data_IF_030108354917
#
_entry.id   IF_030108354917
#
_cell.length_a   1.000
_cell.length_b   1.000
_cell.length_c   1.000
_cell.angle_alpha   90.00
_cell.angle_beta   90.00
_cell.angle_gamma   90.00
#
_symmetry.space_group_name_H-M   'P 1'
#
loop_
_entity.id
_entity.type
_entity.pdbx_description
1 polymer ?
#
# COMPACT_ATOMS: atom_id res chain seq x y z
N UNK A 1 -19.56 9.20 -16.62
CA UNK A 1 -18.18 8.21 -16.06
C UNK A 1 -17.62 8.88 -14.83
N UNK A 2 -16.80 9.68 -14.99
CA UNK A 2 -16.31 10.56 -14.19
C UNK A 2 -17.19 10.41 -12.39
N UNK A 3 -18.03 10.76 -12.29
CA UNK A 3 -19.02 10.63 -11.31
C UNK A 3 -19.38 9.24 -10.77
N UNK A 4 -19.55 8.60 -11.24
CA UNK A 4 -19.40 6.86 -10.89
C UNK A 4 -17.93 6.52 -10.39
N UNK A 5 -17.01 6.75 -11.36
CA UNK A 5 -15.71 6.34 -10.68
C UNK A 5 -15.28 7.31 -9.67
N UNK A 6 -15.65 8.65 -9.16
CA UNK A 6 -15.34 9.61 -7.92
C UNK A 6 -16.09 8.89 -6.98
N UNK A 7 -17.45 8.30 -6.86
CA UNK A 7 -18.40 7.56 -6.05
C UNK A 7 -17.38 5.87 -5.87
N UNK A 8 -16.68 5.45 -6.57
CA UNK A 8 -15.63 4.57 -6.45
C UNK A 8 -14.62 4.50 -5.71
N UNK A 9 -14.01 5.90 -5.61
CA UNK A 9 -12.42 6.40 -4.73
C UNK A 9 -11.91 6.38 -6.09
N UNK A 10 -12.01 5.79 -7.30
CA UNK A 10 -11.06 5.52 -8.66
C UNK A 10 -10.17 7.37 -9.12
N UNK A 11 -11.44 8.40 -8.70
CA UNK A 11 -11.36 9.85 -9.57
C UNK A 11 -11.05 10.90 -7.92
N UNK A 12 -10.10 11.37 -8.35
CA UNK A 12 -10.55 12.54 -7.15
C UNK A 12 -10.33 13.75 -7.96
N UNK A 13 -11.88 14.34 -7.86
CA UNK A 13 -11.72 15.95 -8.75
C UNK A 13 -11.14 17.11 -7.55
N UNK A 14 -10.94 18.10 -8.02
CA UNK A 14 -10.18 19.43 -7.61
C UNK A 14 -10.62 20.84 -8.57
N UNK A 15 -10.60 21.93 -7.55
CA UNK A 15 -11.19 23.01 -8.46
C UNK A 15 -9.56 24.23 -8.52
N UNK A 16 -9.35 24.26 -9.77
CA UNK A 16 -8.17 25.05 -9.81
C UNK A 16 -8.52 26.28 -10.52
N UNK A 17 -8.05 27.40 -9.72
CA UNK A 17 -8.21 28.62 -10.23
C UNK A 17 -7.28 29.28 -10.98
N UNK A 18 -7.77 29.53 -12.32
CA UNK A 18 -6.59 30.17 -13.15
C UNK A 18 -6.56 31.44 -12.87
N UNK A 19 -5.32 31.79 -12.23
CA UNK A 19 -5.33 33.63 -12.40
C UNK A 19 -5.88 34.41 -13.72
N UNK A 20 -6.68 35.03 -13.97
CA UNK A 20 -7.06 35.25 -15.39
C UNK A 20 -6.48 36.52 -15.66
N UNK A 21 -5.59 36.46 -16.80
CA UNK A 21 -5.28 37.68 -17.55
C UNK A 21 -5.60 39.16 -17.08
N UNK A 22 -5.09 40.46 -16.79
CA UNK A 22 -5.84 41.62 -16.33
C UNK A 22 -7.34 41.99 -16.76
N UNK A 23 -8.11 41.85 -15.93
CA UNK A 23 -9.96 41.92 -16.45
C UNK A 23 -10.61 40.77 -16.51
N UNK A 24 -10.51 39.87 -16.37
CA UNK A 24 -11.34 38.81 -16.79
C UNK A 24 -10.95 38.02 -15.05
N UNK A 25 -13.03 37.45 -15.05
CA UNK A 25 -13.41 36.82 -13.93
C UNK A 25 -12.21 35.84 -13.68
N UNK A 26 -12.47 35.59 -12.58
CA UNK A 26 -11.60 34.19 -11.82
C UNK A 26 -12.37 33.04 -12.64
N UNK A 27 -12.13 32.38 -13.45
CA UNK A 27 -12.30 31.23 -14.03
C UNK A 27 -12.22 29.88 -13.09
N UNK A 28 -13.40 29.43 -12.40
CA UNK A 28 -12.88 28.15 -11.77
C UNK A 28 -13.19 27.01 -12.70
N UNK A 29 -12.39 26.32 -12.99
CA UNK A 29 -12.28 25.03 -13.90
C UNK A 29 -12.28 23.59 -12.67
N UNK A 30 -13.32 22.68 -12.99
CA UNK A 30 -13.30 21.78 -12.26
C UNK A 30 -12.51 20.70 -13.30
N UNK A 31 -11.43 20.09 -12.64
CA UNK A 31 -10.03 18.87 -12.97
C UNK A 31 -10.07 17.57 -11.95
N UNK A 32 -10.07 16.48 -13.19
CA UNK A 32 -10.37 15.21 -12.71
C UNK A 32 -8.72 14.49 -12.53
N UNK A 33 -8.81 13.82 -11.45
CA UNK A 33 -7.28 13.42 -11.87
C UNK A 33 -7.72 11.63 -11.28
N UNK A 34 -7.22 10.60 -12.04
CA UNK A 34 -7.07 9.02 -11.82
C UNK A 34 -5.94 8.72 -11.43
N UNK A 35 -6.99 8.23 -9.89
CA UNK A 35 -5.88 7.64 -8.79
C UNK A 35 -5.73 6.27 -9.06
N UNK A 36 -4.63 5.78 -9.96
CA UNK A 36 -3.99 4.68 -10.08
C UNK A 36 -3.96 3.38 -9.03
N UNK A 37 -3.12 4.08 -7.78
CA UNK A 37 -3.01 2.90 -6.61
C UNK A 37 -4.79 2.75 -5.91
N UNK A 38 -5.79 3.42 -6.18
CA UNK A 38 -6.84 2.58 -6.02
C UNK A 38 -7.38 2.02 -7.01
N UNK A 39 -7.11 1.81 -8.25
CA UNK A 39 -7.18 1.08 -9.32
C UNK A 39 -6.94 0.05 -8.99
N UNK A 40 -5.44 -0.10 -8.33
CA UNK A 40 -4.70 -1.55 -8.36
C UNK A 40 -5.08 -2.26 -7.18
N UNK A 41 -5.57 -1.14 -5.99
CA UNK A 41 -6.45 -1.53 -4.60
C UNK A 41 -7.65 -2.79 -5.05
N UNK A 42 -8.19 -2.49 -6.20
CA UNK A 42 -9.80 -3.41 -6.25
C UNK A 42 -9.37 -4.63 -6.74
N UNK A 43 -7.91 -5.32 -7.22
CA UNK A 43 -7.76 -6.43 -7.30
C UNK A 43 -7.25 -6.83 -6.08
N UNK A 44 -7.18 -6.25 -4.81
CA UNK A 44 -6.66 -6.67 -3.61
C UNK A 44 -7.67 -6.78 -2.27
N UNK A 45 -9.36 -6.48 -2.88
CA UNK A 45 -10.11 -6.77 -2.10
C UNK A 45 -10.23 -7.73 -1.30
N UNK A 46 -10.35 -9.12 -2.05
CA UNK A 46 -10.23 -10.16 -1.54
C UNK A 46 -9.34 -10.30 -0.33
N UNK A 47 -8.17 -9.91 -0.91
CA UNK A 47 -7.31 -9.70 0.57
C UNK A 47 -7.61 -8.93 1.41
N UNK A 48 -8.33 -7.77 1.40
CA UNK A 48 -8.52 -6.86 2.81
C UNK A 48 -9.74 -7.44 3.72
N UNK A 49 -10.82 -8.39 2.85
CA UNK A 49 -11.92 -9.07 3.13
C UNK A 49 -11.32 -10.25 3.96
N UNK A 50 -10.67 -10.73 3.59
CA UNK A 50 -9.69 -12.16 4.80
C UNK A 50 -9.09 -11.45 6.09
N UNK A 51 -8.40 -10.15 5.64
CA UNK A 51 -7.97 -9.31 6.96
C UNK A 51 -9.19 -9.12 8.05
N UNK A 52 -9.89 -8.68 7.62
CA UNK A 52 -11.12 -8.27 8.28
C UNK A 52 -11.76 -9.37 9.05
N UNK A 53 -11.69 -10.29 7.97
CA UNK A 53 -12.62 -11.73 8.63
C UNK A 53 -12.06 -12.11 9.82
N UNK A 54 -10.57 -12.44 9.88
CA UNK A 54 -9.17 -12.73 11.09
C UNK A 54 -9.75 -12.08 11.97
N UNK A 55 -9.82 -10.60 12.74
CA UNK A 55 -10.35 -9.81 13.31
C UNK A 55 -11.28 -9.12 13.84
N UNK A 56 -12.00 -9.84 12.87
CA UNK A 56 -13.85 -8.89 13.16
C UNK A 56 -15.31 -9.80 12.96
N UNK A 57 -16.17 -9.94 13.55
CA UNK A 57 -16.92 -10.52 13.65
C UNK A 57 -17.70 -10.64 11.69
N UNK A 58 -18.39 -11.72 11.81
CA UNK A 58 -19.01 -11.86 10.05
C UNK A 58 -19.69 -10.47 9.34
N UNK A 59 -20.55 -9.80 10.90
CA UNK A 59 -21.21 -8.64 10.42
C UNK A 59 -20.81 -7.41 10.26
N UNK A 60 -19.30 -7.25 10.63
CA UNK A 60 -17.96 -6.46 10.06
C UNK A 60 -17.86 -6.42 8.73
N UNK A 61 -17.56 -7.94 8.23
CA UNK A 61 -16.95 -8.22 6.91
C UNK A 61 -18.32 -7.94 5.79
N UNK A 62 -19.23 -8.49 6.47
CA UNK A 62 -20.65 -8.62 5.00
C UNK A 62 -21.14 -6.83 5.11
N UNK A 63 -20.20 -5.66 5.82
CA UNK A 63 -20.25 -4.50 5.87
C UNK A 63 -19.35 -3.48 5.44
N UNK A 64 -18.17 -4.37 5.29
CA UNK A 64 -16.89 -4.20 5.04
C UNK A 64 -17.28 -4.15 3.50
N UNK A 65 -17.68 -5.53 2.73
CA UNK A 65 -17.63 -5.78 1.77
C UNK A 65 -18.47 -5.29 1.04
N UNK A 66 -19.74 -4.48 1.43
CA UNK A 66 -20.72 -3.34 0.90
C UNK A 66 -20.16 -2.26 0.72
N UNK A 67 -18.91 -1.64 1.51
CA UNK A 67 -18.14 -0.54 0.97
C UNK A 67 -17.47 -0.60 0.14
N UNK A 68 -16.61 -2.28 0.00
CA UNK A 68 -15.64 -2.12 -1.04
C UNK A 68 -16.50 -1.93 -2.66
N UNK A 69 -17.76 -2.35 -2.36
CA UNK A 69 -18.10 -3.05 -3.50
C UNK A 69 -18.72 -1.07 -4.20
N UNK A 70 -19.42 -0.43 -3.28
CA UNK A 70 -20.15 0.78 -3.83
C UNK A 70 -18.92 1.85 -3.43
N UNK A 71 -17.95 2.20 -2.72
CA UNK A 71 -16.94 3.07 -2.77
C UNK A 71 -17.66 3.72 -1.47
N UNK A 72 -17.92 4.72 -1.69
CA UNK A 72 -18.30 6.00 -0.74
C UNK A 72 -19.37 5.57 -0.23
N UNK A 73 -20.31 5.47 0.84
CA UNK A 73 -21.09 5.34 1.48
C UNK A 73 -21.38 6.12 2.89
N UNK A 74 -22.93 6.78 2.76
CA UNK A 74 -23.37 7.20 4.23
C UNK A 74 -23.61 6.19 4.90
N UNK A 75 -23.82 6.32 6.44
CA UNK A 75 -24.67 5.49 6.95
C UNK A 75 -25.92 5.12 6.74
N UNK A 76 -26.97 6.08 6.36
CA UNK A 76 -28.34 5.60 6.06
C UNK A 76 -28.35 4.94 4.96
N UNK A 77 -27.16 5.13 4.18
CA UNK A 77 -26.75 3.72 2.59
C UNK A 77 -26.46 2.46 3.49
N UNK A 78 -25.37 3.10 4.10
CA UNK A 78 -25.45 1.22 4.63
C UNK A 78 -26.37 0.75 5.32
N UNK A 79 -27.48 1.29 6.17
CA UNK A 79 -28.86 0.85 7.13
C UNK A 79 -29.47 0.42 5.77
N UNK A 80 -29.59 1.05 4.76
CA UNK A 80 -31.13 0.48 4.00
C UNK A 80 -30.20 -0.64 2.95
N UNK A 81 -28.95 -1.18 3.01
CA UNK A 81 -28.13 -2.00 2.43
C UNK A 81 -28.54 -3.19 3.40
N UNK A 82 -28.23 -2.85 4.69
CA UNK A 82 -28.60 -4.02 5.66
C UNK A 82 -29.66 -4.51 5.55
N UNK A 83 -30.78 -3.66 5.74
CA UNK A 83 -32.22 -3.55 5.29
C UNK A 83 -32.60 -4.49 4.47
N UNK A 84 -32.18 -4.38 2.99
CA UNK A 84 -32.70 -5.06 1.73
C UNK A 84 -31.94 -6.42 1.92
N UNK A 85 -31.10 -6.57 2.59
CA UNK A 85 -29.86 -8.10 2.51
C UNK A 85 -31.12 -8.88 3.61
N UNK A 86 -31.91 -8.69 4.43
CA UNK A 86 -32.00 -9.38 5.48
C UNK A 86 -33.63 -9.32 5.42
N UNK A 87 -34.33 -10.26 5.16
CA UNK A 87 -35.84 -10.44 5.53
C UNK A 87 -36.04 -10.64 6.90
N UNK A 88 -37.17 -9.25 6.78
CA UNK A 88 -38.20 -8.53 7.51
C UNK A 88 -38.35 -9.30 8.83
N UNK A 89 -37.26 -9.04 9.87
CA UNK A 89 -37.58 -9.13 11.45
C UNK A 89 -36.51 -8.25 11.82
N UNK A 90 -37.29 -6.75 12.73
CA UNK A 90 -36.36 -6.00 13.31
C UNK A 90 -35.43 -5.20 13.45
N UNK A 91 -36.22 -3.90 12.25
CA UNK A 91 -35.31 -2.41 12.17
C UNK A 91 -34.96 -1.78 13.24
N UNK A 92 -35.19 -1.79 13.91
CA UNK A 92 -34.43 -1.71 15.10
C UNK A 92 -32.83 -1.85 15.56
N UNK A 93 -32.97 -3.10 14.99
CA UNK A 93 -31.83 -4.05 15.96
C UNK A 93 -30.97 -3.82 14.98
N UNK A 94 -31.32 -3.92 13.35
CA UNK A 94 -30.21 -4.10 12.49
C UNK A 94 -29.48 -2.55 12.33
N UNK A 95 -30.29 -1.36 13.01
CA UNK A 95 -29.32 0.01 12.50
C UNK A 95 -28.91 0.14 13.71
N UNK A 96 -28.82 0.22 15.09
CA UNK A 96 -28.27 -0.71 16.02
C UNK A 96 -26.92 -1.45 15.63
N UNK A 97 -27.33 -2.54 15.00
CA UNK A 97 -25.95 -3.26 14.73
C UNK A 97 -24.90 -2.75 13.79
N UNK A 98 -25.93 -2.16 12.93
CA UNK A 98 -25.17 -1.70 11.79
C UNK A 98 -24.19 -0.54 12.29
N UNK A 99 -24.60 0.40 13.70
CA UNK A 99 -23.75 1.30 13.82
C UNK A 99 -22.96 0.72 14.90
N UNK A 100 -23.14 -0.23 15.53
CA UNK A 100 -22.19 -1.35 16.30
C UNK A 100 -20.79 -1.47 15.38
N UNK A 101 -21.53 -2.36 14.45
CA UNK A 101 -20.46 -2.48 13.42
C UNK A 101 -19.39 -1.98 12.45
N UNK A 102 -19.85 -1.10 12.30
CA UNK A 102 -19.29 0.78 11.93
C UNK A 102 -18.46 1.10 12.67
N UNK A 103 -19.11 1.79 13.98
CA UNK A 103 -17.90 1.75 14.96
C UNK A 103 -16.86 1.05 15.15
N UNK A 104 -16.82 -0.60 15.43
CA UNK A 104 -15.53 -0.96 15.47
C UNK A 104 -14.88 -1.37 14.09
N UNK A 105 -14.94 -0.96 13.07
CA UNK A 105 -14.57 -1.13 11.94
C UNK A 105 -13.72 0.28 11.76
N UNK A 106 -14.00 1.78 12.35
CA UNK A 106 -13.87 2.76 12.61
C UNK A 106 -12.62 2.71 13.70
N UNK A 107 -12.68 1.93 15.01
CA UNK A 107 -12.00 2.32 16.06
C UNK A 107 -10.72 0.64 15.19
N UNK A 108 -10.82 0.13 14.18
CA UNK A 108 -9.72 -0.69 13.88
C UNK A 108 -9.01 -0.25 13.36
N UNK A 109 -9.51 1.30 12.44
CA UNK A 109 -8.87 2.06 11.16
C UNK A 109 -9.32 0.98 9.78
N UNK A 110 -10.12 0.28 10.00
CA UNK A 110 -9.93 -0.03 8.68
C UNK A 110 -11.17 1.08 7.61
N UNK A 111 -11.64 1.64 8.32
CA UNK A 111 -12.53 2.15 7.53
C UNK A 111 -12.50 3.62 8.16
N UNK A 112 -12.70 4.75 7.28
CA UNK A 112 -12.09 6.03 7.65
C UNK A 112 -13.01 7.08 6.72
N UNK A 113 -12.91 8.29 7.03
CA UNK A 113 -14.06 9.67 6.43
C UNK A 113 -13.54 9.92 5.49
N UNK A 114 -14.58 9.54 4.19
CA UNK A 114 -13.92 10.22 2.88
C UNK A 114 -13.28 12.31 2.55
N UNK A 115 -12.11 11.79 1.71
CA UNK A 115 -11.65 13.03 1.83
C UNK A 115 -12.50 14.00 1.17
N UNK A 116 -12.47 15.30 1.17
CA UNK A 116 -13.43 16.08 0.36
C UNK A 116 -13.76 16.16 -1.01
N UNK A 117 -14.70 15.84 -1.23
CA UNK A 117 -15.56 15.57 -2.68
C UNK A 117 -14.66 16.76 -4.28
N UNK A 118 -13.99 18.11 -3.51
CA UNK A 118 -13.76 18.56 -4.56
C UNK A 118 -12.80 20.29 -3.81
N UNK A 119 -11.74 19.52 -3.19
CA UNK A 119 -10.46 20.54 -2.70
C UNK A 119 -10.39 21.68 -3.33
N UNK A 120 -10.66 23.12 -2.67
CA UNK A 120 -10.39 23.77 -3.95
C UNK A 120 -8.43 24.33 -3.63
N UNK A 121 -7.78 23.90 -5.16
CA UNK A 121 -6.61 24.36 -4.95
C UNK A 121 -5.85 26.06 -5.43
N UNK A 122 -4.88 25.92 -3.37
CA UNK A 122 -4.55 27.68 -3.28
C UNK A 122 -3.32 27.32 -5.15
N UNK A 123 -3.42 28.50 -5.32
CA UNK A 123 -2.40 29.13 -7.01
C UNK A 123 -0.96 28.81 -6.16
N UNK A 124 0.05 27.67 -7.07
CA UNK A 124 1.17 27.73 -6.85
C UNK A 124 2.03 29.24 -6.54
N UNK A 125 3.12 29.20 -5.21
CA UNK A 125 3.95 29.81 -5.18
C UNK A 125 4.82 30.66 -6.14
N UNK A 126 4.83 31.36 -5.50
CA UNK A 126 6.05 32.56 -6.35
C UNK A 126 7.11 31.62 -7.40
N UNK A 127 7.58 31.02 -6.08
CA UNK A 127 9.06 30.06 -6.48
C UNK A 127 8.67 28.69 -7.18
N UNK A 128 7.55 28.42 -7.28
CA UNK A 128 7.44 27.40 -8.21
C UNK A 128 6.66 27.91 -9.85
N UNK A 129 6.01 28.98 -9.96
CA UNK A 129 6.65 29.67 -10.89
C UNK A 129 7.68 30.13 -11.31
N UNK A 130 8.95 30.55 -10.60
CA UNK A 130 9.92 30.48 -11.40
C UNK A 130 11.12 28.99 -11.37
N UNK A 131 10.48 28.38 -11.07
CA UNK A 131 10.99 26.58 -10.89
C UNK A 131 10.56 26.87 -12.37
N UNK A 132 9.46 26.78 -12.84
CA UNK A 132 8.66 26.48 -14.36
C UNK A 132 9.19 27.38 -15.61
N UNK A 133 9.73 28.56 -15.10
CA UNK A 133 10.50 29.72 -16.19
C UNK A 133 11.65 29.17 -16.34
N UNK A 134 12.67 28.28 -15.36
CA UNK A 134 13.60 28.16 -16.14
C UNK A 134 13.73 26.35 -16.63
N UNK A 135 12.73 26.00 -16.54
CA UNK A 135 12.87 24.42 -16.57
C UNK A 135 12.27 24.54 -19.00
N UNK A 136 11.98 25.61 -18.91
CA UNK A 136 11.26 25.52 -20.10
C UNK A 136 12.15 25.22 -21.56
N UNK A 137 12.99 24.70 -21.71
CA UNK A 137 13.58 23.41 -22.81
C UNK A 137 14.23 22.39 -22.83
N UNK A 138 13.58 21.55 -21.96
CA UNK A 138 13.78 19.81 -22.04
C UNK A 138 12.15 19.14 -21.12
N UNK A 139 11.73 18.46 -21.70
CA UNK A 139 10.77 17.02 -21.45
C UNK A 139 9.13 17.52 -20.44
N UNK A 140 8.25 17.74 -21.65
CA UNK A 140 6.37 18.50 -20.70
C UNK A 140 6.47 17.39 -20.12
N UNK A 141 7.26 16.19 -19.59
CA UNK A 141 6.29 14.63 -19.17
C UNK A 141 6.65 14.58 -17.02
N UNK A 142 6.91 15.42 -16.90
CA UNK A 142 7.61 15.47 -15.29
C UNK A 142 7.02 16.20 -14.34
N UNK A 143 5.31 16.24 -14.50
CA UNK A 143 4.15 17.19 -13.88
C UNK A 143 3.77 16.68 -13.19
N UNK A 144 3.63 15.56 -13.16
CA UNK A 144 2.21 14.07 -12.58
C UNK A 144 2.47 14.26 -11.01
N UNK A 145 3.55 13.66 -10.19
CA UNK A 145 3.39 12.95 -9.25
C UNK A 145 2.80 14.34 -8.22
N UNK A 146 3.23 15.62 -8.47
CA UNK A 146 3.66 16.44 -6.97
C UNK A 146 1.79 17.54 -7.29
N UNK A 147 1.29 17.40 -8.16
CA UNK A 147 -0.14 17.89 -8.48
C UNK A 147 -1.33 16.65 -7.65
N UNK A 148 -0.64 15.58 -7.87
CA UNK A 148 -1.85 14.15 -7.80
C UNK A 148 -1.39 14.70 -5.40
N UNK A 149 0.20 14.62 -5.25
CA UNK A 149 -0.13 14.56 -4.16
C UNK A 149 -0.67 15.99 -3.25
N UNK A 150 -0.49 17.19 -3.74
CA UNK A 150 -0.55 18.54 -3.27
C UNK A 150 -2.74 18.55 -3.22
N UNK A 151 -3.21 17.96 -4.39
CA UNK A 151 -4.29 17.05 -4.36
C UNK A 151 -5.45 16.38 -2.95
N UNK A 152 -4.51 15.31 -2.98
CA UNK A 152 -5.12 14.42 -1.80
C UNK A 152 -4.71 14.88 -0.50
N UNK A 153 -3.39 15.77 -0.08
CA UNK A 153 -3.60 16.32 0.72
C UNK A 153 -4.35 17.05 1.00
N UNK A 154 -4.71 18.23 -0.11
CA UNK A 154 -5.91 19.49 0.43
C UNK A 154 -7.01 18.73 0.30
N UNK A 155 -7.41 17.43 -0.20
CA UNK A 155 -8.85 16.81 0.16
C UNK A 155 -8.34 15.90 1.52
N UNK A 156 -7.45 15.94 2.27
CA UNK A 156 -7.76 14.77 3.13
C UNK A 156 -8.49 16.17 4.55
N UNK A 157 -9.08 14.87 5.62
CA UNK A 157 -10.05 15.29 6.44
C UNK A 157 -8.66 15.17 7.57
N UNK A 158 -8.60 16.59 8.26
CA UNK A 158 -7.36 16.80 9.69
C UNK A 158 -7.49 15.07 9.97
N UNK A 159 -6.63 15.04 10.67
CA UNK A 159 -6.65 13.83 11.35
C UNK A 159 -7.37 13.36 12.72
N UNK A 160 -7.70 14.35 13.28
CA UNK A 160 -8.73 14.12 14.15
C UNK A 160 -10.12 13.89 13.89
N UNK A 161 -10.51 14.48 12.83
CA UNK A 161 -12.16 14.09 12.15
C UNK A 161 -11.79 12.42 10.87
N UNK A 162 -10.44 11.98 11.11
CA UNK A 162 -10.59 11.21 9.83
C UNK A 162 -10.94 9.54 10.61
N UNK A 163 -11.06 9.45 11.91
CA UNK A 163 -11.64 8.51 12.51
C UNK A 163 -12.54 9.05 13.53
N UNK A 164 -13.63 10.01 14.01
CA UNK A 164 -14.13 10.08 14.15
C UNK A 164 -15.73 9.25 14.08
N UNK A 165 -16.22 9.20 15.30
CA UNK A 165 -17.39 8.65 14.71
C UNK A 165 -18.49 9.29 15.79
N UNK A 166 -19.60 9.57 15.41
CA UNK A 166 -20.59 10.09 15.68
C UNK A 166 -21.05 10.34 17.27
N UNK A 167 -20.83 9.27 17.94
CA UNK A 167 -21.19 8.94 19.02
C UNK A 167 -20.28 10.02 20.22
N UNK A 168 -19.58 10.16 19.45
CA UNK A 168 -18.12 11.16 20.37
C UNK A 168 -18.42 13.07 19.77
N UNK A 169 -18.98 13.34 19.59
CA UNK A 169 -19.82 14.58 19.31
C UNK A 169 -19.97 15.09 20.55
N UNK A 170 -21.04 14.00 21.09
CA UNK A 170 -22.19 14.41 22.40
C UNK A 170 -20.79 14.31 23.75
N UNK A 171 -19.50 14.11 23.38
CA UNK A 171 -18.81 14.11 24.39
C UNK A 171 -18.03 14.83 24.73
N UNK A 172 -18.00 15.45 23.16
CA UNK A 172 -16.84 17.10 23.62
C UNK A 172 -17.96 18.49 24.20
N UNK A 173 -19.32 18.34 24.31
CA UNK A 173 -19.84 19.51 24.47
C UNK A 173 -20.16 19.55 25.96
N UNK A 174 -19.68 18.23 26.93
CA UNK A 174 -19.94 18.80 28.61
C UNK A 174 -18.55 18.77 29.29
N UNK A 175 -17.32 19.03 29.15
CA UNK A 175 -16.30 19.52 30.21
C UNK A 175 -15.33 20.26 29.56
N UNK A 176 -16.00 21.32 30.28
CA UNK A 176 -16.02 22.91 29.96
C UNK A 176 -16.41 23.80 31.29
N UNK A 177 -16.68 23.54 32.05
CA UNK A 177 -17.21 24.11 33.21
C UNK A 177 -16.49 23.64 34.72
N UNK A 178 -14.99 24.17 35.05
CA UNK A 178 -15.12 24.81 36.40
C UNK A 178 -13.55 24.95 36.64
N UNK A 179 -13.12 26.39 36.97
CA UNK A 179 -11.51 26.84 37.49
C UNK A 179 -10.42 26.92 36.77
N UNK A 180 -9.37 27.30 36.79
CA UNK A 180 -9.46 28.89 37.20
C UNK A 180 -7.93 29.32 36.49
N UNK A 181 -8.58 30.33 35.53
CA UNK A 181 -6.81 31.07 35.74
C UNK A 181 -7.08 32.57 35.19
N UNK A 182 -7.26 33.72 35.98
CA UNK A 182 -7.17 35.18 36.47
C UNK A 182 -6.34 35.64 35.53
N UNK A 183 -6.96 36.36 34.85
CA UNK A 183 -6.46 37.79 34.13
C UNK A 183 -6.61 39.03 33.52
N UNK A 184 -7.35 39.78 33.81
CA UNK A 184 -8.07 40.86 33.72
C UNK A 184 -7.71 41.77 32.65
N UNK A 185 -8.83 42.12 31.66
CA UNK A 185 -9.02 43.33 30.82
C UNK A 185 -8.38 44.16 29.60
N UNK A 186 -9.18 43.53 28.75
CA UNK A 186 -9.10 45.39 27.64
C UNK A 186 -10.60 44.99 26.86
N UNK A 187 -11.22 45.69 26.87
CA UNK A 187 -12.49 46.27 26.14
C UNK A 187 -12.09 46.74 24.77
N UNK A 188 -13.18 46.19 24.13
CA UNK A 188 -14.70 46.65 23.02
C UNK A 188 -13.96 46.18 21.63
N UNK A 189 -15.24 46.14 20.77
CA UNK A 189 -15.63 46.38 19.57
C UNK A 189 -15.04 45.75 18.56
N UNK A 190 -16.05 44.00 18.26
CA UNK A 190 -16.91 44.17 17.19
C UNK A 190 -18.11 43.48 16.55
N UNK A 191 -18.99 44.01 16.79
CA UNK A 191 -20.61 43.82 16.80
C UNK A 191 -20.88 43.83 15.34
N UNK A 192 -21.34 42.50 14.55
CA UNK A 192 -22.53 42.55 13.90
C UNK A 192 -21.79 42.66 12.49
N UNK A 193 -21.76 41.42 11.94
CA UNK A 193 -21.82 41.24 10.51
C UNK A 193 -21.73 39.57 10.78
N UNK A 194 -22.43 38.65 11.04
CA UNK A 194 -23.02 37.92 11.06
C UNK A 194 -24.76 37.60 10.43
N UNK A 195 -24.48 37.90 8.95
CA UNK A 195 -25.83 37.23 8.40
C UNK A 195 -25.23 36.77 7.10
N UNK A 196 -26.22 35.26 6.31
CA UNK A 196 -26.16 34.87 4.95
C UNK A 196 -24.85 34.40 4.47
N UNK A 197 -24.74 32.87 5.35
CA UNK A 197 -24.35 31.70 4.62
C UNK A 197 -24.84 30.51 5.48
N UNK A 198 -26.25 30.69 5.94
CA UNK A 198 -27.15 29.28 6.91
C UNK A 198 -27.82 28.56 5.09
N UNK A 199 -26.90 28.01 4.27
CA UNK A 199 -27.75 27.25 3.51
C UNK A 199 -27.05 26.03 4.01
N UNK A 200 -28.46 25.29 4.94
CA UNK A 200 -28.13 23.84 5.24
C UNK A 200 -27.93 22.48 4.93
N UNK A 201 -26.62 22.47 4.05
CA UNK A 201 -26.28 21.17 4.09
C UNK A 201 -25.70 20.78 5.25
N UNK A 202 -26.30 19.45 6.08
CA UNK A 202 -25.75 19.04 6.79
C UNK A 202 -24.73 17.92 6.35
N UNK A 203 -23.20 18.29 6.27
CA UNK A 203 -22.29 17.45 5.67
C UNK A 203 -22.80 16.03 6.01
N UNK A 204 -23.16 15.35 4.97
CA UNK A 204 -23.31 14.30 4.73
C UNK A 204 -22.06 13.46 5.11
N UNK A 205 -21.77 13.15 6.33
CA UNK A 205 -20.61 12.34 6.67
C UNK A 205 -20.55 10.65 5.40
N UNK A 206 -19.31 10.57 4.92
CA UNK A 206 -19.06 9.78 4.17
C UNK A 206 -18.17 8.71 4.02
N UNK A 207 -18.19 7.88 4.32
CA UNK A 207 -17.32 6.22 4.72
C UNK A 207 -16.75 5.95 3.52
N UNK A 208 -15.35 5.17 3.49
CA UNK A 208 -14.52 4.59 2.78
C UNK A 208 -13.33 3.65 3.20
N UNK A 209 -13.39 2.20 2.61
CA UNK A 209 -12.26 1.77 3.13
C UNK A 209 -10.82 2.51 3.39
N UNK A 210 -10.30 2.41 4.15
CA UNK A 210 -8.82 2.90 4.37
C UNK A 210 -7.57 1.60 4.39
N UNK A 211 -7.41 1.79 2.89
CA UNK A 211 -6.33 1.23 2.31
C UNK A 211 -5.26 0.85 2.90
N UNK A 212 -4.33 2.36 3.64
CA UNK A 212 -3.35 2.09 3.69
C UNK A 212 -2.86 1.42 4.83
N UNK A 213 -4.10 1.19 6.12
CA UNK A 213 -4.03 0.64 6.95
C UNK A 213 -3.71 -1.04 6.73
N UNK A 214 -4.48 -1.40 5.45
CA UNK A 214 -4.46 -2.73 5.19
C UNK A 214 -2.67 -2.83 3.98
N UNK A 215 -2.35 -1.80 3.72
CA UNK A 215 -1.20 -2.20 2.98
C UNK A 215 0.19 -2.20 4.33
N UNK A 216 -0.08 -1.52 5.37
CA UNK A 216 0.81 -1.73 6.30
C UNK A 216 0.64 -2.75 6.85
N UNK A 217 -0.48 -3.31 7.50
CA UNK A 217 -0.68 -5.08 7.55
C UNK A 217 0.26 -6.09 6.58
N UNK A 218 0.01 -5.62 5.54
CA UNK A 218 0.36 -6.42 4.42
C UNK A 218 2.13 -6.03 4.44
N UNK A 219 2.36 -4.78 4.40
CA UNK A 219 4.17 -4.36 5.04
C UNK A 219 4.61 -5.47 6.14
N UNK A 220 4.06 -5.38 6.94
CA UNK A 220 4.77 -5.98 8.76
C UNK A 220 4.38 -7.38 8.03
N UNK A 221 3.76 -7.98 7.83
CA UNK A 221 3.32 -9.60 7.12
C UNK A 221 4.58 -9.86 6.15
N UNK A 222 5.08 -9.23 5.38
CA UNK A 222 6.13 -9.17 4.34
C UNK A 222 7.43 -9.27 5.03
N UNK A 223 7.36 -8.19 6.22
CA UNK A 223 8.88 -8.24 6.58
C UNK A 223 9.14 -9.63 7.57
N UNK A 224 7.66 -9.89 8.53
CA UNK A 224 7.70 -11.02 8.88
C UNK A 224 8.14 -12.74 8.60
N UNK A 225 7.66 -12.65 7.39
CA UNK A 225 7.81 -13.69 6.50
C UNK A 225 9.41 -13.54 5.91
N UNK A 226 9.76 -12.41 5.81
CA UNK A 226 11.13 -12.94 5.50
C UNK A 226 11.84 -13.05 6.51
N UNK A 227 12.03 -12.46 7.49
CA UNK A 227 12.67 -12.69 9.11
C UNK A 227 11.97 -14.43 9.12
N UNK A 228 11.00 -14.52 9.25
CA UNK A 228 10.80 -16.21 9.20
C UNK A 228 12.05 -17.17 8.45
N UNK A 229 12.04 -16.58 7.41
CA UNK A 229 12.72 -17.81 6.32
C UNK A 229 13.98 -17.64 6.06
N UNK A 230 14.88 -16.23 6.95
CA UNK A 230 16.05 -15.74 7.34
C UNK A 230 16.64 -16.64 8.88
N UNK A 231 15.84 -16.50 9.36
CA UNK A 231 16.06 -16.69 10.88
C UNK A 231 15.52 -18.30 11.35
N UNK A 232 14.71 -17.31 12.33
CA UNK A 232 13.39 -18.67 13.17
C UNK A 232 11.81 -18.40 12.99
N UNK A 233 11.34 -18.86 13.74
CA UNK A 233 9.68 -18.32 13.80
C UNK A 233 9.88 -18.00 15.19
N UNK A 234 10.93 -17.87 16.29
CA UNK A 234 11.24 -16.90 17.68
C UNK A 234 10.87 -15.29 16.71
N UNK A 235 12.57 -15.27 16.06
CA UNK A 235 12.74 -14.13 15.37
C UNK A 235 11.32 -13.52 14.85
N UNK A 236 10.77 -14.11 14.08
CA UNK A 236 9.22 -14.22 13.63
C UNK A 236 8.22 -13.41 14.58
N UNK A 237 8.29 -14.50 15.25
CA UNK A 237 7.06 -13.60 16.37
C UNK A 237 7.57 -12.07 17.30
N UNK A 238 8.86 -12.16 17.71
CA UNK A 238 9.84 -11.00 18.05
C UNK A 238 8.65 -9.84 16.90
N UNK A 239 9.78 -10.22 15.89
CA UNK A 239 9.60 -9.06 14.97
C UNK A 239 8.06 -8.63 14.96
N UNK A 240 7.06 -9.45 14.44
CA UNK A 240 5.49 -9.11 14.77
C UNK A 240 4.80 -8.73 15.68
N UNK A 241 5.42 -9.12 16.57
CA UNK A 241 4.91 -8.66 18.16
C UNK A 241 5.30 -7.38 18.42
N UNK A 242 6.36 -6.83 18.06
CA UNK A 242 6.76 -5.38 18.05
C UNK A 242 6.34 -4.38 16.76
N UNK A 243 6.19 -5.05 15.79
CA UNK A 243 5.37 -3.86 14.62
C UNK A 243 3.74 -3.57 15.51
N UNK A 244 2.96 -4.96 15.70
CA UNK A 244 1.82 -5.33 16.69
C UNK A 244 1.63 -4.25 17.67
N UNK A 245 2.59 -3.67 18.74
CA UNK A 245 2.84 -3.24 19.53
C UNK A 245 2.66 -1.48 19.75
N UNK A 246 3.68 -1.10 18.32
CA UNK A 246 3.53 -0.42 17.13
C UNK A 246 2.17 0.10 16.49
N UNK A 247 1.52 -0.81 15.96
CA UNK A 247 0.26 -0.28 15.02
C UNK A 247 -0.13 0.65 15.00
N UNK A 248 -0.86 1.32 16.41
CA UNK A 248 -1.62 2.25 16.70
C UNK A 248 -0.56 3.71 16.59
N UNK A 249 0.41 3.90 16.33
CA UNK A 249 1.18 5.01 16.52
C UNK A 249 2.09 5.05 15.22
N UNK A 250 1.81 4.37 14.24
CA UNK A 250 2.61 4.51 12.85
C UNK A 250 1.21 4.90 11.86
N UNK A 251 1.79 6.18 11.57
CA UNK A 251 0.75 6.98 10.57
C UNK A 251 0.85 6.88 9.12
N UNK A 252 2.05 6.53 9.13
CA UNK A 252 3.02 6.77 7.47
C UNK A 252 2.88 5.09 6.54
N UNK A 253 2.46 4.94 5.66
CA UNK A 253 2.65 3.67 5.03
C UNK A 253 4.60 3.69 4.33
N UNK A 254 5.07 4.59 4.26
CA UNK A 254 6.51 5.05 3.56
C UNK A 254 7.66 5.41 4.83
N UNK A 255 7.46 4.52 5.88
CA UNK A 255 8.76 4.68 7.14
C UNK A 255 9.43 3.43 6.81
N UNK A 256 10.55 4.20 6.41
CA UNK A 256 12.35 3.81 6.98
C UNK A 256 12.37 3.05 7.93
N UNK A 257 11.89 3.20 9.32
CA UNK A 257 12.28 3.01 10.52
C UNK A 257 10.49 2.57 11.23
N UNK A 258 10.42 1.38 11.83
CA UNK A 258 9.10 1.47 12.62
C UNK A 258 9.10 2.37 14.00
N UNK A 259 8.31 2.32 14.50
CA UNK A 259 8.04 3.03 15.71
C UNK A 259 8.61 2.39 16.85
N UNK A 260 9.00 3.35 17.46
CA UNK A 260 9.90 2.21 18.90
C UNK A 260 8.73 2.35 20.24
N UNK A 261 9.17 1.25 20.68
CA UNK A 261 8.18 0.49 21.41
C UNK A 261 8.81 0.01 22.40
N UNK A 262 8.42 0.08 23.85
CA UNK A 262 9.06 -0.76 24.90
C UNK A 262 8.90 -1.91 24.47
N UNK A 263 9.85 -2.79 25.36
CA UNK A 263 10.33 -4.45 25.53
C UNK A 263 8.69 -4.71 26.24
N UNK A 264 8.63 -4.11 27.35
CA UNK A 264 7.30 -4.97 27.77
C UNK A 264 5.80 -4.85 27.05
N UNK A 265 6.00 -3.73 26.57
CA UNK A 265 4.86 -3.91 25.48
C UNK A 265 4.54 -4.85 24.48
N UNK A 266 6.11 -5.13 23.73
CA UNK A 266 6.72 -6.43 22.82
C UNK A 266 5.77 -8.04 23.57
N UNK A 267 6.78 -7.81 25.04
CA UNK A 267 6.14 -9.38 25.45
C UNK A 267 4.75 -9.26 25.64
N UNK A 268 4.11 -8.23 26.10
CA UNK A 268 2.54 -8.19 26.20
C UNK A 268 2.17 -8.86 24.94
N UNK A 269 2.43 -8.55 24.26
CA UNK A 269 2.10 -8.78 22.65
C UNK A 269 2.32 -10.36 21.99
N UNK A 270 3.65 -10.50 22.86
CA UNK A 270 4.17 -12.39 22.32
C UNK A 270 3.53 -13.16 22.59
N UNK A 271 3.00 -13.07 24.35
CA UNK A 271 2.31 -13.54 24.87
C UNK A 271 0.60 -14.35 24.51
N UNK A 272 0.32 -13.23 23.49
CA UNK A 272 -1.13 -13.61 22.72
C UNK A 272 -1.01 -14.80 22.00
N UNK A 273 0.21 -14.84 20.63
CA UNK A 273 0.52 -15.99 20.08
C UNK A 273 1.21 -17.36 21.39
N UNK A 274 0.55 -18.54 20.88
CA UNK A 274 1.01 -19.91 21.17
C UNK A 274 2.17 -19.95 21.88
N UNK A 275 2.91 -19.51 20.54
CA UNK A 275 4.76 -20.00 20.52
C UNK A 275 5.19 -18.94 21.74
N UNK A 276 4.99 -17.70 21.56
CA UNK A 276 5.58 -16.98 22.56
C UNK A 276 5.20 -16.82 23.73
N UNK A 277 4.03 -17.66 24.63
CA UNK A 277 3.89 -17.65 25.27
C UNK A 277 4.92 -18.72 26.36
N UNK A 278 5.99 -19.54 25.52
CA UNK A 278 7.07 -20.11 26.09
C UNK A 278 8.34 -19.37 26.12
N UNK A 279 8.23 -17.89 25.41
CA UNK A 279 9.23 -17.08 25.41
C UNK A 279 9.52 -16.63 26.70
N UNK A 280 11.12 -16.40 26.83
CA UNK A 280 11.31 -15.11 27.95
C UNK A 280 11.75 -13.81 27.67
N UNK A 281 11.89 -12.80 28.62
CA UNK A 281 12.02 -11.61 28.32
C UNK A 281 13.56 -11.41 28.06
N UNK A 282 14.47 -12.62 28.18
CA UNK A 282 15.75 -12.83 28.03
C UNK A 282 15.84 -13.20 26.11
N UNK A 283 15.01 -14.03 26.30
CA UNK A 283 14.90 -14.45 24.72
C UNK A 283 14.35 -13.71 23.94
N UNK A 284 13.54 -12.75 24.19
CA UNK A 284 12.45 -11.50 23.49
C UNK A 284 14.37 -10.48 23.27
N UNK A 285 15.09 -10.54 24.28
CA UNK A 285 16.40 -9.49 23.60
C UNK A 285 17.18 -9.45 23.36
N UNK A 286 17.32 -11.54 22.83
CA UNK A 286 18.18 -11.75 22.13
C UNK A 286 17.73 -11.85 21.12
N UNK A 287 16.68 -12.04 20.76
CA UNK A 287 15.64 -12.11 19.09
C UNK A 287 15.84 -10.80 18.67
N UNK A 288 15.84 -9.75 19.65
CA UNK A 288 15.81 -8.23 19.32
C UNK A 288 16.77 -8.01 19.11
N UNK A 289 17.93 -8.61 19.38
CA UNK A 289 19.39 -7.84 19.25
C UNK A 289 19.80 -8.78 18.03
N UNK A 290 19.51 -10.13 17.67
CA UNK A 290 19.43 -10.70 16.42
C UNK A 290 18.88 -9.63 15.01
N UNK A 291 18.18 -9.41 15.09
CA UNK A 291 17.52 -8.76 14.56
C UNK A 291 18.03 -7.35 14.14
N UNK A 292 19.48 -6.81 14.60
CA UNK A 292 19.82 -5.47 14.72
C UNK A 292 18.91 -4.62 15.02
N UNK A 293 17.85 -4.27 16.13
CA UNK A 293 16.94 -3.48 16.30
C UNK A 293 17.57 -2.13 17.43
N UNK A 294 17.39 -1.28 16.90
CA UNK A 294 17.74 0.04 17.57
C UNK A 294 17.19 -0.07 18.65
N UNK A 295 18.30 0.10 19.52
CA UNK A 295 18.11 0.51 20.98
C UNK A 295 17.98 1.51 21.59
N UNK A 296 17.32 2.37 22.40
CA UNK A 296 16.66 3.51 22.73
C UNK A 296 16.84 3.53 24.58
N UNK A 297 17.37 5.07 24.87
CA UNK A 297 17.05 5.05 26.28
C UNK A 297 16.53 4.32 27.19
N UNK A 298 15.11 4.33 26.49
CA UNK A 298 14.37 4.04 27.82
C UNK A 298 13.75 2.08 27.27
N UNK A 299 14.91 1.17 27.29
CA UNK A 299 14.37 0.00 26.72
C UNK A 299 13.38 -0.22 25.48
N UNK A 300 13.32 0.94 25.06
CA UNK A 300 12.71 1.04 23.65
C UNK A 300 13.27 0.41 22.17
N UNK A 301 13.03 -0.01 21.76
CA UNK A 301 13.13 -0.81 20.18
C UNK A 301 12.83 -0.58 19.76
N UNK A 302 12.95 -0.46 18.22
CA UNK A 302 12.76 0.22 16.64
C UNK A 302 13.26 -0.90 15.75
N UNK A 303 13.25 -1.02 14.83
CA UNK A 303 13.69 -1.70 13.88
C UNK A 303 13.44 -1.31 12.02
N UNK A 304 14.52 -1.47 11.07
CA UNK A 304 15.06 -0.65 10.15
C UNK A 304 14.22 -1.39 8.86
N UNK A 305 12.74 -1.21 8.41
CA UNK A 305 12.18 -1.60 7.91
C UNK A 305 13.04 -1.73 6.74
N UNK A 306 12.92 -0.47 6.21
CA UNK A 306 13.78 -0.59 4.84
C UNK A 306 15.04 -1.54 4.20
N UNK A 307 16.08 -2.05 5.76
CA UNK A 307 16.63 -2.57 5.21
C UNK A 307 16.10 -4.12 4.79
N UNK A 308 14.92 -4.92 5.61
CA UNK A 308 14.39 -5.78 5.77
C UNK A 308 13.79 -6.22 4.24
N UNK A 309 13.21 -5.05 3.53
CA UNK A 309 12.18 -4.68 2.14
C UNK A 309 13.24 -4.77 1.14
N UNK A 310 14.36 -3.97 1.13
CA UNK A 310 15.74 -4.19 0.22
C UNK A 310 16.32 -5.43 0.29
N UNK A 311 16.44 -6.27 1.51
CA UNK A 311 16.87 -8.07 1.17
C UNK A 311 15.36 -8.88 0.59
N UNK A 312 14.49 -8.34 1.13
CA UNK A 312 13.51 -9.15 0.21
C UNK A 312 13.01 -8.83 -1.49
N UNK A 313 13.10 -7.55 -1.38
CA UNK A 313 13.41 -7.26 -3.12
C UNK A 313 14.83 -8.03 -3.92
N UNK A 314 15.84 -7.97 -3.22
CA UNK A 314 16.85 -8.61 -3.84
C UNK A 314 16.98 -10.16 -3.76
N UNK A 315 15.80 -10.54 -2.60
CA UNK A 315 15.88 -12.28 -3.22
C UNK A 315 14.58 -12.69 -4.08
N UNK A 316 14.05 -11.97 -4.08
CA UNK A 316 12.63 -11.89 -5.07
C UNK A 316 12.92 -11.69 -6.85
N UNK A 317 14.23 -10.46 -7.04
CA UNK A 317 15.18 -10.74 -8.31
C UNK A 317 16.17 -11.86 -8.31
N UNK A 318 16.81 -12.42 -7.20
CA UNK A 318 17.77 -13.43 -7.31
C UNK A 318 16.61 -14.54 -7.73
N UNK A 319 15.69 -14.96 -7.06
CA UNK A 319 14.74 -15.86 -7.57
C UNK A 319 14.62 -16.02 -8.92
N UNK A 320 13.96 -14.67 -9.76
CA UNK A 320 13.92 -14.55 -11.32
C UNK A 320 14.88 -15.13 -11.82
N UNK A 321 15.66 -14.21 -11.48
CA UNK A 321 17.43 -14.61 -12.09
C UNK A 321 17.73 -16.67 -12.27
N UNK A 322 17.77 -16.77 -10.72
CA UNK A 322 17.74 -18.22 -11.03
C UNK A 322 16.33 -19.02 -11.77
N UNK A 323 15.41 -18.87 -12.07
CA UNK A 323 14.49 -19.75 -12.26
C UNK A 323 14.35 -19.35 -13.85
N UNK A 324 15.31 -18.16 -14.57
CA UNK A 324 14.86 -17.97 -15.74
C UNK A 324 16.53 -18.25 -16.60
N UNK A 325 17.30 -17.91 -15.69
CA UNK A 325 18.69 -18.10 -16.31
C UNK A 325 19.55 -19.32 -15.71
N UNK A 326 19.17 -20.01 -14.90
CA UNK A 326 19.79 -20.89 -14.21
C UNK A 326 20.84 -20.61 -12.91
N UNK A 327 21.75 -21.66 -12.26
CA UNK A 327 22.64 -21.22 -11.24
C UNK A 327 23.58 -20.58 -11.42
N UNK A 328 24.11 -20.74 -12.53
CA UNK A 328 25.56 -19.73 -12.44
C UNK A 328 25.11 -18.23 -12.74
N UNK A 329 24.17 -18.65 -13.57
CA UNK A 329 23.31 -16.51 -13.89
C UNK A 329 23.31 -16.12 -12.18
N UNK A 330 22.30 -17.02 -11.69
CA UNK A 330 22.22 -16.65 -10.11
C UNK A 330 23.51 -16.25 -8.65
N UNK A 331 24.54 -17.06 -9.43
CA UNK A 331 26.28 -16.79 -8.48
C UNK A 331 26.18 -15.18 -9.10
N UNK A 332 26.69 -15.47 -10.12
CA UNK A 332 27.23 -14.15 -11.03
C UNK A 332 26.23 -12.78 -10.50
N UNK A 333 25.16 -13.25 -10.41
CA UNK A 333 24.13 -11.73 -10.11
C UNK A 333 24.20 -11.44 -8.89
N UNK A 334 23.91 -12.42 -7.83
CA UNK A 334 24.36 -11.80 -6.39
C UNK A 334 25.27 -11.69 -5.86
N UNK A 335 26.61 -12.20 -6.57
CA UNK A 335 27.75 -11.08 -6.30
C UNK A 335 27.69 -10.35 -6.98
N UNK A 336 27.54 -9.65 -8.03
CA UNK A 336 27.55 -8.16 -8.72
C UNK A 336 26.45 -7.22 -7.63
N UNK A 337 25.08 -7.86 -7.36
CA UNK A 337 24.42 -7.50 -5.91
C UNK A 337 24.83 -7.06 -5.00
N UNK A 338 25.61 -7.34 -4.19
CA UNK A 338 26.46 -7.16 -3.32
C UNK A 338 27.51 -6.54 -3.13
N UNK A 339 28.44 -6.50 -4.56
CA UNK A 339 29.40 -5.37 -4.88
C UNK A 339 29.29 -4.52 -4.76
N UNK A 340 28.22 -3.95 -5.37
CA UNK A 340 27.06 -3.00 -5.96
C UNK A 340 28.11 -1.70 -6.42
N UNK A 341 29.43 -1.92 -6.73
CA UNK A 341 30.30 -1.41 -7.70
C UNK A 341 30.49 -1.91 -9.46
N UNK A 342 31.55 -1.62 -9.71
CA UNK A 342 31.79 -2.11 -11.40
C UNK A 342 33.08 -3.06 -10.94
N UNK A 343 32.72 -4.41 -11.36
CA UNK A 343 33.27 -5.64 -11.07
C UNK A 343 33.99 -6.22 -12.35
N UNK A 344 35.31 -7.01 -12.57
CA UNK A 344 35.64 -7.25 -13.69
C UNK A 344 35.46 -8.44 -14.40
N UNK A 345 35.40 -8.97 -15.65
CA UNK A 345 34.65 -10.12 -15.88
C UNK A 345 35.84 -11.47 -15.15
N UNK A 346 36.89 -11.31 -15.12
CA UNK A 346 37.94 -12.49 -14.69
C UNK A 346 37.41 -12.35 -13.21
N UNK A 347 37.47 -11.33 -12.47
CA UNK A 347 37.44 -11.23 -10.98
C UNK A 347 35.71 -11.90 -10.74
N UNK A 348 34.79 -11.81 -11.25
CA UNK A 348 33.87 -12.53 -11.30
C UNK A 348 33.76 -13.84 -11.65
N UNK A 349 34.49 -13.94 -12.86
CA UNK A 349 34.54 -16.33 -12.49
C UNK A 349 35.10 -16.42 -11.95
N UNK A 350 36.02 -15.96 -11.22
CA UNK A 350 37.02 -16.63 -10.14
C UNK A 350 36.23 -16.55 -8.84
N UNK A 351 35.77 -15.24 -8.35
CA UNK A 351 35.24 -15.51 -7.42
C UNK A 351 33.56 -15.83 -6.69
N UNK A 352 32.58 -16.05 -8.37
CA UNK A 352 31.60 -16.67 -8.14
C UNK A 352 32.20 -18.41 -9.08
N UNK A 353 32.90 -18.67 -9.10
CA UNK A 353 33.45 -19.94 -9.36
C UNK A 353 32.95 -20.07 -10.87
N UNK A 354 32.92 -19.61 -11.50
CA UNK A 354 32.10 -19.77 -12.56
C UNK A 354 33.40 -20.07 -13.75
N UNK A 355 33.18 -20.86 -14.61
CA UNK A 355 33.85 -21.53 -15.92
C UNK A 355 34.47 -19.69 -16.51
N UNK A 356 35.72 -19.36 -16.90
CA UNK A 356 36.36 -18.38 -17.78
C UNK A 356 35.91 -18.30 -18.77
N UNK A 357 35.27 -19.34 -19.68
CA UNK A 357 34.43 -19.63 -20.97
C UNK A 357 33.20 -19.04 -21.04
N UNK A 358 32.50 -19.50 -19.83
CA UNK A 358 31.04 -19.06 -19.40
C UNK A 358 30.74 -18.28 -18.95
N UNK A 359 31.22 -17.66 -18.05
CA UNK A 359 31.17 -15.81 -17.58
C UNK A 359 30.80 -14.99 -18.38
N UNK A 360 31.83 -14.44 -19.61
CA UNK A 360 31.59 -13.81 -20.59
C UNK A 360 30.04 -13.68 -21.07
N UNK A 361 29.97 -14.65 -21.93
CA UNK A 361 28.30 -15.34 -21.55
C UNK A 361 27.20 -14.95 -20.91
N UNK A 362 27.09 -15.75 -20.39
CA UNK A 362 25.97 -15.74 -19.00
C UNK A 362 25.63 -13.78 -18.62
N UNK A 363 27.02 -13.10 -18.57
CA UNK A 363 27.24 -11.36 -18.27
C UNK A 363 26.56 -11.31 -19.67
N UNK A 364 26.60 -11.23 -20.82
CA UNK A 364 26.49 -10.36 -21.99
C UNK A 364 24.65 -11.15 -21.84
N UNK A 365 23.99 -12.17 -21.72
CA UNK A 365 22.81 -12.26 -21.91
C UNK A 365 22.14 -11.34 -20.59
N UNK A 366 22.76 -11.99 -19.77
CA UNK A 366 22.16 -10.72 -18.32
C UNK A 366 22.28 -9.31 -18.45
N UNK A 367 23.58 -8.68 -19.42
CA UNK A 367 22.62 -7.60 -20.52
C UNK A 367 22.38 -7.03 -21.21
N UNK A 368 21.61 -8.12 -21.97
CA UNK A 368 20.79 -7.63 -23.25
C UNK A 368 19.64 -7.71 -22.54
N UNK A 369 18.96 -8.49 -21.63
CA UNK A 369 18.06 -8.49 -20.37
C UNK A 369 18.19 -7.48 -19.96
N UNK A 370 19.07 -6.50 -19.84
CA UNK A 370 18.60 -5.26 -18.80
C UNK A 370 18.87 -5.68 -17.32
N UNK A 371 19.47 -6.54 -16.73
CA UNK A 371 19.78 -6.95 -15.41
C UNK A 371 20.98 -6.39 -14.86
N UNK A 372 22.08 -6.36 -15.71
CA UNK A 372 23.38 -5.83 -15.50
C UNK A 372 23.86 -4.67 -16.24
N UNK A 373 24.45 -3.81 -15.75
CA UNK A 373 25.22 -2.81 -16.46
C UNK A 373 26.66 -2.97 -16.96
N UNK A 374 26.91 -2.68 -18.40
CA UNK A 374 28.48 -3.18 -18.70
C UNK A 374 28.94 -1.72 -19.64
N UNK A 375 30.31 -1.63 -18.83
CA UNK A 375 31.32 -0.68 -18.95
C UNK A 375 32.46 -1.26 -19.84
N UNK A 376 32.99 -0.64 -20.81
CA UNK A 376 34.55 -0.63 -21.16
C UNK A 376 34.81 0.35 -21.20
N UNK A 377 36.09 -0.24 -20.54
CA UNK A 377 37.71 0.87 -20.04
C UNK A 377 38.51 0.26 -20.86
N UNK A 378 38.97 1.32 -21.49
CA UNK A 378 40.52 1.15 -22.19
C UNK A 378 41.47 2.35 -21.10
N UNK A 379 42.43 1.16 -21.20
CA UNK A 379 43.53 1.78 -19.86
C UNK A 379 44.31 1.87 -21.04
N UNK A 380 45.37 3.05 -21.35
CA UNK A 380 46.67 3.37 -21.89
C UNK A 380 47.50 3.30 -21.08
N UNK A 381 48.57 2.21 -21.34
CA UNK A 381 49.42 1.88 -21.16
C UNK A 381 50.76 1.84 -21.57
N UNK A 382 51.78 1.43 -21.37
CA UNK A 382 53.09 0.16 -22.20
C UNK A 382 52.01 -0.28 -23.52
N UNK A 383 50.97 -1.28 -23.26
CA UNK A 383 50.11 -1.81 -24.12
C UNK A 383 48.91 -1.60 -24.26
N UNK A 384 47.78 -1.03 -25.00
CA UNK A 384 46.60 -0.74 -24.85
C UNK A 384 46.05 -2.29 -24.78
N UNK A 385 45.35 -2.06 -23.18
CA UNK A 385 44.38 -3.00 -22.65
C UNK A 385 42.97 -2.68 -22.67
N UNK A 386 42.12 -3.63 -22.95
CA UNK A 386 40.51 -3.35 -22.66
C UNK A 386 40.35 -4.33 -21.79
N UNK A 387 39.41 -3.18 -21.07
CA UNK A 387 38.75 -4.53 -19.74
C UNK A 387 37.27 -4.08 -19.80
N UNK A 388 36.17 -5.23 -19.69
CA UNK A 388 34.85 -4.89 -19.36
C UNK A 388 34.39 -5.03 -17.98
N UNK A 389 33.53 -3.88 -17.25
CA UNK A 389 33.40 -3.74 -16.35
C UNK A 389 31.74 -4.25 -16.22
N UNK A 390 31.12 -4.88 -15.26
CA UNK A 390 29.85 -5.11 -14.72
C UNK A 390 29.49 -5.04 -13.75
N UNK A 391 27.95 -4.22 -13.25
CA UNK A 391 27.47 -3.73 -11.79
C UNK A 391 26.16 -3.55 -12.07
N UNK A 392 25.41 -4.33 -11.06
CA UNK A 392 23.73 -4.37 -10.68
C UNK A 392 23.27 -2.80 -10.77
N UNK A 393 22.51 -2.03 -11.25
CA UNK A 393 21.92 -1.24 -11.41
C UNK A 393 20.39 -1.18 -10.83
N UNK A 394 20.63 -1.26 -9.09
CA UNK A 394 19.41 -1.82 -8.37
C UNK A 394 18.10 -1.18 -8.99
N UNK A 395 18.36 0.58 -9.08
CA UNK A 395 16.97 1.46 -9.37
C UNK A 395 16.53 1.07 -10.79
N UNK A 396 17.10 1.16 -11.38
CA UNK A 396 16.81 0.79 -12.77
C UNK A 396 16.23 -0.35 -13.04
N UNK A 397 16.64 -1.71 -12.65
CA UNK A 397 16.74 -3.19 -12.34
C UNK A 397 15.48 -3.07 -11.76
N UNK A 398 14.89 -2.71 -10.74
CA UNK A 398 13.78 -2.73 -9.70
C UNK A 398 12.56 -1.92 -10.36
N UNK A 399 12.64 -0.76 -11.33
CA UNK A 399 10.92 -0.06 -12.26
C UNK A 399 11.50 -1.66 -13.69
N UNK A 400 12.30 -2.00 -14.11
CA UNK A 400 11.93 -2.71 -15.09
C UNK A 400 11.06 -4.17 -14.79
N UNK A 401 11.81 -4.65 -13.57
CA UNK A 401 10.99 -5.95 -13.12
C UNK A 401 9.58 -5.82 -12.41
N UNK A 402 9.67 -4.57 -11.73
CA UNK A 402 7.93 -3.60 -11.59
C UNK A 402 7.16 -3.47 -12.76
N UNK A 403 7.70 -3.41 -13.66
CA UNK A 403 6.89 -3.33 -15.06
C UNK A 403 6.56 -4.39 -15.69
N UNK A 404 7.53 -5.62 -15.42
CA UNK A 404 7.52 -6.76 -15.98
C UNK A 404 6.53 -7.24 -14.85
N UNK A 405 6.21 -7.29 -14.08
CA UNK A 405 5.53 -7.94 -12.94
C UNK A 405 3.78 -7.56 -12.84
N UNK A 406 3.72 -6.31 -13.33
CA UNK A 406 2.35 -5.43 -13.62
C UNK A 406 2.41 -6.55 -15.63
N UNK A 407 3.15 -6.36 -16.24
CA UNK A 407 2.72 -7.18 -17.81
C UNK A 407 1.94 -8.48 -17.05
N UNK A 408 2.89 -9.46 -16.36
CA UNK A 408 2.24 -10.65 -16.29
C UNK A 408 1.27 -10.34 -14.98
N UNK A 409 1.11 -9.50 -14.33
CA UNK A 409 -0.58 -9.39 -13.59
C UNK A 409 -1.41 -9.53 -15.02
N UNK A 410 -1.30 -8.68 -15.76
CA UNK A 410 -2.21 -8.39 -16.87
C UNK A 410 -2.30 -9.39 -17.63
N UNK A 411 -1.44 -10.02 -18.07
CA UNK A 411 -2.04 -11.07 -18.95
C UNK A 411 -2.50 -12.76 -18.14
N UNK A 412 -2.36 -12.84 -16.84
CA UNK A 412 -3.01 -13.51 -15.81
C UNK A 412 -4.40 -12.93 -15.67
N UNK A 413 -4.97 -11.69 -15.81
CA UNK A 413 -5.88 -10.92 -15.58
C UNK A 413 -7.04 -11.89 -16.86
N UNK A 414 -6.20 -11.43 -18.21
CA UNK A 414 -6.51 -11.35 -19.26
C UNK A 414 -6.81 -13.14 -19.73
N UNK A 415 -6.24 -13.86 -19.42
CA UNK A 415 -6.32 -15.46 -19.33
C UNK A 415 -7.44 -15.83 -18.74
N UNK A 416 -7.75 -15.19 -17.47
CA UNK A 416 -9.05 -15.87 -17.03
C UNK A 416 -10.43 -14.83 -17.22
N UNK A 417 -10.16 -13.72 -17.33
CA UNK A 417 -11.25 -13.10 -18.21
C UNK A 417 -11.63 -14.28 -19.58
N UNK A 418 -10.90 -14.52 -20.25
CA UNK A 418 -10.79 -15.60 -21.80
C UNK A 418 -11.54 -17.33 -21.07
N UNK A 419 -10.71 -17.11 -19.88
CA UNK A 419 -12.24 -18.60 -19.45
C UNK A 419 -12.65 -18.43 -19.39
N UNK A 420 -13.38 -17.54 -18.32
CA UNK A 420 -14.69 -17.09 -18.00
C UNK A 420 -15.71 -17.17 -19.28
N UNK A 421 -15.13 -16.56 -20.03
CA UNK A 421 -15.93 -16.09 -21.50
C UNK A 421 -16.28 -17.58 -22.11
N UNK A 422 -15.11 -18.18 -22.31
CA UNK A 422 -15.19 -19.65 -22.64
C UNK A 422 -16.40 -20.54 -21.87
N UNK A 423 -16.26 -20.50 -20.80
CA UNK A 423 -16.91 -21.26 -20.28
C UNK A 423 -18.23 -20.36 -19.55
N UNK A 424 -18.38 -19.26 -20.22
CA UNK A 424 -20.11 -18.38 -19.77
C UNK A 424 -21.16 -19.86 -20.08
N UNK A 425 -21.39 -20.56 -21.37
CA UNK A 425 -22.77 -20.90 -21.43
C UNK A 425 -22.50 -22.27 -20.56
N UNK A 426 -21.63 -22.77 -20.10
CA UNK A 426 -21.50 -24.14 -19.03
C UNK A 426 -21.82 -24.13 -17.84
N UNK A 427 -21.00 -22.30 -17.78
CA UNK A 427 -21.69 -21.85 -15.91
C UNK A 427 -23.21 -21.22 -15.97
N UNK A 428 -23.68 -21.05 -17.30
CA UNK A 428 -25.59 -20.59 -17.50
C UNK A 428 -26.16 -21.77 -17.36
N UNK A 429 -25.87 -23.29 -17.16
CA UNK A 429 -26.43 -24.25 -16.86
C UNK A 429 -26.92 -24.51 -15.66
N UNK A 430 -28.19 -25.07 -15.16
CA UNK A 430 -28.14 -25.38 -13.72
C UNK A 430 -27.10 -26.56 -13.41
N UNK A 431 -27.38 -26.36 -12.50
CA UNK A 431 -26.30 -27.14 -11.40
C UNK A 431 -26.92 -28.90 -11.50
N UNK A 432 -27.71 -29.11 -11.69
CA UNK A 432 -28.36 -30.42 -11.90
C UNK A 432 -28.17 -30.86 -13.60
N UNK A 433 -27.53 -29.88 -14.13
CA UNK A 433 -27.70 -30.54 -15.64
C UNK A 433 -26.00 -30.58 -15.94
N UNK A 434 -24.82 -29.97 -15.04
CA UNK A 434 -23.71 -30.14 -15.64
C UNK A 434 -23.27 -31.44 -14.17
N UNK A 435 -23.78 -32.82 -14.66
CA UNK A 435 -23.16 -34.11 -14.53
C UNK A 435 -22.65 -34.76 -15.39
N UNK A 436 -21.85 -35.91 -15.59
CA UNK A 436 -20.88 -36.81 -16.25
C UNK A 436 -19.58 -35.53 -17.09
N UNK A 437 -19.57 -35.43 -18.37
CA UNK A 437 -18.71 -35.11 -19.02
C UNK A 437 -18.98 -33.35 -19.02
N UNK A 438 -19.61 -33.02 -18.95
CA UNK A 438 -20.05 -31.59 -18.86
C UNK A 438 -19.54 -30.67 -17.46
N UNK A 439 -19.90 -31.87 -16.62
CA UNK A 439 -19.36 -32.10 -15.16
C UNK A 439 -17.84 -31.47 -14.84
N UNK A 440 -17.07 -32.48 -15.75
CA UNK A 440 -15.56 -32.73 -15.93
C UNK A 440 -15.38 -31.12 -16.07
N UNK A 441 -16.02 -30.85 -17.60
CA UNK A 441 -15.46 -29.37 -17.93
C UNK A 441 -15.27 -28.50 -17.28
N UNK A 442 -16.70 -28.11 -15.94
CA UNK A 442 -16.62 -27.31 -14.93
C UNK A 442 -15.70 -27.11 -14.18
N UNK A 443 -15.55 -28.41 -13.48
CA UNK A 443 -14.28 -28.98 -12.59
C UNK A 443 -13.23 -28.66 -13.05
N UNK A 444 -12.79 -28.63 -14.28
CA UNK A 444 -11.42 -28.20 -15.06
C UNK A 444 -11.47 -26.59 -14.95
N UNK A 445 -12.61 -26.42 -15.84
CA UNK A 445 -12.66 -24.65 -16.00
C UNK A 445 -12.16 -23.84 -14.46
N UNK A 446 -13.19 -24.64 -13.15
CA UNK A 446 -13.14 -24.21 -11.75
C UNK A 446 -11.42 -24.20 -11.15
N UNK A 447 -10.86 -25.06 -11.39
CA UNK A 447 -9.50 -25.47 -11.73
C UNK A 447 -8.68 -24.66 -12.11
N UNK A 448 -8.84 -24.08 -13.15
CA UNK A 448 -8.18 -23.14 -14.07
C UNK A 448 -8.07 -21.96 -13.70
N UNK A 449 -9.13 -21.55 -13.75
CA UNK A 449 -9.37 -20.29 -12.90
C UNK A 449 -8.88 -19.97 -11.67
N UNK A 450 -9.22 -21.23 -10.45
CA UNK A 450 -8.34 -21.15 -9.18
C UNK A 450 -7.00 -21.13 -9.63
N UNK A 451 -6.32 -21.59 -10.36
CA UNK A 451 -4.81 -21.94 -10.14
C UNK A 451 -4.59 -20.57 -10.46
N UNK A 452 -5.09 -19.67 -11.88
CA UNK A 452 -4.39 -18.28 -12.45
C UNK A 452 -4.97 -17.37 -11.13
N UNK A 453 -6.00 -16.99 -10.32
CA UNK A 453 -6.11 -16.23 -9.46
C UNK A 453 -5.21 -16.54 -8.41
N UNK A 454 -4.62 -17.32 -7.40
CA UNK A 454 -3.71 -17.57 -7.05
C UNK A 454 -2.28 -17.22 -7.13
N UNK A 455 -2.16 -17.43 -8.52
CA UNK A 455 -1.00 -16.56 -9.17
C UNK A 455 -0.97 -15.59 -8.87
N UNK A 456 -2.07 -15.26 -9.66
CA UNK A 456 -2.68 -13.13 -10.04
C UNK A 456 -2.14 -13.02 -8.10
N UNK A 457 -3.03 -13.90 -7.09
CA UNK A 457 -2.52 -12.96 -5.66
C UNK A 457 -0.97 -13.19 -5.03
N UNK A 458 -0.77 -14.46 -5.30
CA UNK A 458 0.83 -14.29 -5.02
C UNK A 458 1.98 -13.29 -6.16
N UNK A 459 1.67 -13.42 -7.18
CA UNK A 459 2.11 -12.18 -7.77
C UNK A 459 1.97 -10.83 -7.25
N UNK A 460 0.82 -10.54 -6.93
CA UNK A 460 0.43 -8.84 -6.10
C UNK A 460 1.17 -9.22 -5.17
N UNK A 461 1.62 -9.95 -4.31
CA UNK A 461 2.40 -9.93 -3.15
C UNK A 461 4.09 -9.29 -3.09
N UNK A 462 4.33 -9.78 -4.31
CA UNK A 462 5.83 -9.08 -5.07
C UNK A 462 5.02 -7.88 -5.72
N UNK A 463 4.24 -7.84 -6.25
CA UNK A 463 4.22 -6.05 -7.01
C UNK A 463 4.04 -5.31 -5.41
N UNK A 464 3.47 -5.79 -4.53
CA UNK A 464 3.57 -4.45 -3.10
C UNK A 464 4.71 -4.14 -2.71
N UNK A 465 5.68 -5.24 -3.00
CA UNK A 465 7.47 -5.37 -2.08
C UNK A 465 7.53 -4.56 -3.51
N UNK A 466 8.03 -3.83 -4.24
CA UNK A 466 8.53 -3.02 -5.29
C UNK A 466 7.90 -1.71 -5.21
N UNK A 467 6.43 -1.72 -5.42
CA UNK A 467 5.65 -0.48 -5.57
C UNK A 467 5.00 0.05 -4.47
N UNK A 468 4.95 -0.56 -3.62
CA UNK A 468 4.16 0.23 -2.41
C UNK A 468 4.93 0.05 -0.92
N UNK A 469 5.83 -0.63 -0.64
CA UNK A 469 6.91 -0.56 0.39
C UNK A 469 8.10 -0.36 -0.29
#
# INVERSE_FOLDING_TARGET
>A
MAIRAGKQNLVQAFTAKDPGGHGDAVKQTTEYIALFDNIIHRTRFPKFIIVVSQELEKGCVELFEGLLQHGRLTLEKLIDRAKSGKHIQENSNIENAVRENLSKLVHAHFVERCPAIEPVLAPPSEDELAAKKRASRSLKIAAGPDIVQRVLEAAAPMESKRFLFMSDENCIDSEKAEASFVDVGEKRKHSLLASDSDLGIKEEVLWRANYEEFLRRFRHKACVENVRERLDDGAAIALSSMLEAGRRLESKLKTETSVSVSINAIYEEAMKAEVGRSMTLDDLRDYLTLLECQKGADESYSIDLKSILELAQNEEVESIVLKKYGKDSYRIFRLLSKEGHLVETDKISDTAFVDKKEAPKILYKLWKDEYVYMQKVTVMGNRQSQFVLWKVNKATLWKNVENDMYHAALNLSLRVAHEMEQGKELLSLPVEKRVGTLGEKVNRLRRIRLVLEESLSKLDDAIMLFHVF
#
